data_IF_727700772069
#
_entry.id   IF_727700772069
#
_cell.length_a   1.000
_cell.length_b   1.000
_cell.length_c   1.000
_cell.angle_alpha   90.00
_cell.angle_beta   90.00
_cell.angle_gamma   90.00
#
_symmetry.space_group_name_H-M   'P 1'
#
loop_
_entity.id
_entity.type
_entity.pdbx_description
1 polymer ?
#
# COMPACT_ATOMS: atom_id res chain seq x y z
N UNK A 1 -2.13 -31.14 4.62
CA UNK A 1 -2.52 -29.29 3.84
C UNK A 1 -3.01 -29.52 2.95
N UNK A 2 -3.89 -28.71 2.64
CA UNK A 2 -4.06 -28.62 0.73
C UNK A 2 -3.59 -27.26 0.65
N UNK A 3 -3.07 -27.44 -0.66
CA UNK A 3 -2.19 -26.19 -1.40
C UNK A 3 -3.07 -26.10 -2.17
N UNK A 4 -3.50 -24.48 -2.48
CA UNK A 4 -3.56 -23.70 -4.08
C UNK A 4 -2.13 -23.76 -4.79
N UNK A 5 -2.70 -23.70 -6.26
CA UNK A 5 -1.80 -22.89 -7.09
C UNK A 5 -2.29 -21.66 -7.46
N UNK A 6 -1.33 -20.70 -7.78
CA UNK A 6 -1.62 -19.35 -7.97
C UNK A 6 -0.97 -19.55 -9.57
N UNK A 7 -1.78 -19.07 -10.60
CA UNK A 7 -1.19 -18.88 -11.70
C UNK A 7 -1.59 -17.56 -12.51
N UNK A 8 -0.95 -16.50 -12.82
CA UNK A 8 -0.96 -15.28 -13.28
C UNK A 8 -0.10 -15.00 -14.92
N UNK A 9 -0.46 -14.30 -15.67
CA UNK A 9 0.06 -14.01 -16.84
C UNK A 9 0.39 -12.83 -16.48
N UNK A 10 2.09 -12.09 -16.37
CA UNK A 10 2.44 -10.77 -15.93
C UNK A 10 3.33 -10.53 -17.61
N UNK A 11 3.81 -9.38 -18.11
CA UNK A 11 4.79 -8.67 -18.62
C UNK A 11 6.18 -9.07 -18.12
N UNK A 12 7.01 -9.61 -18.80
CA UNK A 12 8.25 -10.13 -18.57
C UNK A 12 9.26 -8.94 -17.75
N UNK A 13 8.98 -7.74 -18.45
CA UNK A 13 9.72 -6.88 -17.76
C UNK A 13 9.03 -5.97 -16.36
N UNK A 14 8.30 -6.63 -15.96
CA UNK A 14 7.25 -5.90 -14.95
C UNK A 14 7.91 -7.14 -14.19
N UNK A 15 7.95 -8.60 -14.30
CA UNK A 15 8.50 -9.41 -13.64
C UNK A 15 9.88 -9.01 -13.03
N UNK A 16 11.06 -8.78 -14.31
CA UNK A 16 12.34 -8.61 -13.81
C UNK A 16 12.43 -7.29 -12.74
N UNK A 17 11.77 -6.51 -13.14
CA UNK A 17 12.21 -5.15 -11.89
C UNK A 17 10.87 -5.58 -10.66
N UNK A 18 10.10 -5.81 -10.76
CA UNK A 18 9.59 -6.59 -8.86
C UNK A 18 11.04 -7.65 -8.63
N UNK A 19 11.42 -8.74 -9.07
CA UNK A 19 12.33 -9.61 -8.67
C UNK A 19 13.29 -8.95 -8.24
N UNK A 20 14.12 -8.01 -9.41
CA UNK A 20 14.95 -7.16 -8.63
C UNK A 20 14.73 -6.33 -7.35
N UNK A 21 13.73 -5.62 -7.16
CA UNK A 21 13.01 -4.85 -5.87
C UNK A 21 13.04 -5.98 -5.39
N UNK A 22 12.43 -7.17 -5.04
CA UNK A 22 12.32 -7.84 -4.09
C UNK A 22 13.64 -8.63 -3.87
N UNK A 23 14.48 -9.27 -4.14
CA UNK A 23 16.00 -9.72 -4.31
C UNK A 23 16.17 -8.16 -3.00
N UNK A 24 16.38 -7.32 -3.44
CA UNK A 24 17.17 -5.95 -2.66
C UNK A 24 17.00 -6.86 -0.72
N UNK A 25 15.21 -7.06 -1.24
CA UNK A 25 14.77 -6.82 0.44
C UNK A 25 14.68 -8.08 1.19
N UNK A 26 15.61 -9.03 0.39
CA UNK A 26 15.56 -10.47 0.76
C UNK A 26 14.51 -11.42 0.77
N UNK A 27 13.32 -10.86 -0.28
CA UNK A 27 12.07 -12.17 -0.14
C UNK A 27 11.81 -12.10 -1.70
N UNK A 28 11.34 -13.52 -1.95
CA UNK A 28 11.22 -13.89 -3.06
C UNK A 28 9.59 -13.69 -3.93
N UNK A 29 9.22 -13.73 -4.85
CA UNK A 29 8.06 -13.35 -5.50
C UNK A 29 7.16 -13.76 -4.79
N UNK A 30 7.16 -15.52 -4.46
CA UNK A 30 6.09 -16.20 -3.42
C UNK A 30 5.79 -15.74 -2.58
N UNK A 31 6.96 -15.39 -1.76
CA UNK A 31 6.44 -14.71 -0.37
C UNK A 31 5.91 -13.62 -0.27
N UNK A 32 6.46 -12.49 -1.09
CA UNK A 32 5.52 -11.31 -1.43
C UNK A 32 4.08 -11.66 -1.76
N UNK A 33 3.95 -12.57 -2.75
CA UNK A 33 2.60 -12.88 -3.03
C UNK A 33 1.36 -13.29 -2.03
N UNK A 34 2.20 -14.33 -1.15
CA UNK A 34 1.59 -14.64 0.34
C UNK A 34 1.65 -13.55 1.11
N UNK A 35 2.18 -12.72 1.57
CA UNK A 35 2.41 -11.45 2.13
C UNK A 35 0.63 -10.65 1.71
N UNK A 36 1.15 -10.52 0.31
CA UNK A 36 -0.42 -9.30 -0.11
C UNK A 36 -1.56 -10.44 -0.01
N UNK A 37 -1.58 -11.46 0.23
CA UNK A 37 -3.08 -12.46 0.28
C UNK A 37 -3.60 -12.18 1.81
N UNK A 38 -2.23 -12.62 2.88
CA UNK A 38 -2.83 -12.26 4.57
C UNK A 38 -2.72 -10.27 4.91
N UNK A 39 -2.46 -9.64 3.75
CA UNK A 39 -2.58 -8.43 3.64
C UNK A 39 -4.35 -8.17 3.87
N UNK A 40 -5.00 -8.47 1.92
CA UNK A 40 -6.13 -8.64 2.17
C UNK A 40 -7.18 -9.03 3.55
N UNK A 41 -6.59 -10.78 3.52
CA UNK A 41 -7.36 -11.32 4.71
C UNK A 41 -7.79 -10.54 5.85
N UNK A 42 -6.33 -10.01 6.13
CA UNK A 42 -6.26 -8.94 7.39
C UNK A 42 -7.23 -7.79 7.61
N UNK A 43 -6.94 -7.35 6.96
CA UNK A 43 -7.49 -5.80 6.30
C UNK A 43 -9.25 -5.66 5.99
N UNK A 44 -9.58 -7.18 5.41
CA UNK A 44 -10.26 -6.98 4.28
C UNK A 44 -11.03 -6.08 3.63
N UNK A 45 -9.96 -5.91 3.30
CA UNK A 45 -9.51 -5.29 1.66
C UNK A 45 -7.98 -5.09 1.34
N UNK A 46 -8.30 -4.20 0.29
CA UNK A 46 -6.74 -4.08 -0.98
C UNK A 46 -5.89 -3.63 0.30
N UNK A 47 -4.43 -4.19 0.57
CA UNK A 47 -3.68 -3.12 1.31
C UNK A 47 -2.69 -1.90 0.72
N UNK A 48 -3.75 -1.16 -0.40
CA UNK A 48 -3.40 -0.16 -0.86
C UNK A 48 -4.87 0.70 -1.22
N UNK A 49 -4.81 1.60 -0.93
CA UNK A 49 -6.05 2.95 -1.16
C UNK A 49 -6.34 2.39 -2.83
N UNK A 50 -6.97 2.27 -3.25
CA UNK A 50 -8.00 1.79 -4.55
C UNK A 50 -8.73 3.33 -4.93
N UNK A 51 -8.16 4.47 -4.24
CA UNK A 51 -9.05 5.58 -4.74
C UNK A 51 -8.22 6.82 -5.42
N UNK A 52 -8.56 7.05 -6.25
CA UNK A 52 -7.85 8.28 -6.75
C UNK A 52 -8.10 9.35 -5.73
N UNK A 53 -7.47 9.80 -4.87
CA UNK A 53 -7.61 10.70 -3.97
C UNK A 53 -8.46 11.96 -4.74
N UNK A 54 -10.04 12.26 -4.06
CA UNK A 54 -10.71 13.35 -5.03
C UNK A 54 -10.28 14.37 -4.64
N UNK A 55 -10.82 15.44 -5.49
CA UNK A 55 -10.10 16.68 -5.76
C UNK A 55 -9.75 17.37 -4.05
N UNK A 56 -10.74 17.44 -3.26
CA UNK A 56 -10.93 17.92 -1.76
C UNK A 56 -9.52 17.19 -0.70
N UNK A 57 -9.63 16.00 -1.11
CA UNK A 57 -8.48 15.22 -0.45
C UNK A 57 -6.54 15.82 -1.00
N UNK A 58 -6.80 15.74 -2.05
CA UNK A 58 -5.42 16.45 -2.80
C UNK A 58 -5.40 17.80 -2.27
N UNK A 59 -6.57 18.48 -2.56
CA UNK A 59 -5.90 19.87 -1.92
C UNK A 59 -5.52 20.09 -0.73
N UNK A 60 -6.59 19.25 0.23
CA UNK A 60 -6.20 18.99 2.05
C UNK A 60 -4.63 18.61 2.14
N UNK A 61 -4.06 17.49 1.49
CA UNK A 61 -2.95 17.19 0.81
C UNK A 61 -1.96 18.27 0.99
N UNK A 62 -2.33 19.07 0.13
CA UNK A 62 -1.55 20.42 -0.83
C UNK A 62 -1.45 21.46 0.63
N UNK A 63 -2.72 21.53 1.20
CA UNK A 63 -2.75 22.92 1.84
C UNK A 63 -1.91 22.46 3.35
N UNK A 64 -1.97 20.74 3.81
CA UNK A 64 -1.49 20.63 4.78
C UNK A 64 0.05 20.18 4.59
N UNK A 65 0.71 20.64 3.77
CA UNK A 65 2.11 20.53 3.22
C UNK A 65 2.80 21.52 3.21
N UNK A 66 2.18 22.65 2.59
CA UNK A 66 2.16 24.22 3.08
C UNK A 66 1.86 24.53 4.40
N UNK A 67 0.96 24.06 5.09
CA UNK A 67 0.92 24.48 6.65
C UNK A 67 -0.08 25.44 6.75
N UNK A 68 -1.14 25.55 5.65
CA UNK A 68 -2.81 26.23 4.96
C UNK A 68 -3.49 25.66 5.95
N UNK A 69 -4.97 26.41 6.87
CA UNK A 69 -5.59 25.75 7.58
C UNK A 69 -5.30 24.59 8.37
N UNK A 70 -4.04 24.25 9.51
CA UNK A 70 -4.12 23.55 10.13
C UNK A 70 -4.11 24.07 11.27
N UNK A 71 -4.97 23.62 12.10
CA UNK A 71 -5.10 23.95 13.87
C UNK A 71 -4.05 23.15 14.74
N UNK A 72 -3.15 23.94 15.35
CA UNK A 72 -2.66 23.48 16.76
C UNK A 72 -3.76 22.72 17.32
N UNK A 73 -3.54 22.14 17.87
CA UNK A 73 -4.10 21.47 19.31
C UNK A 73 -3.08 21.14 20.55
N UNK A 74 -2.82 20.88 21.46
CA UNK A 74 -2.26 19.92 22.26
C UNK A 74 -3.49 19.22 23.00
N UNK A 75 -2.30 18.22 22.89
CA UNK A 75 -2.58 16.74 23.56
C UNK A 75 -3.41 17.02 24.80
N UNK A 76 -3.60 18.37 25.74
CA UNK A 76 -4.20 18.36 27.19
C UNK A 76 -5.16 19.13 26.85
N UNK A 77 -5.60 18.95 25.69
CA UNK A 77 -6.97 20.06 24.60
C UNK A 77 -8.22 18.98 24.23
N UNK A 78 -7.60 17.85 23.90
CA UNK A 78 -8.20 16.76 23.42
C UNK A 78 -9.01 16.22 24.22
N UNK A 79 -9.22 15.70 25.60
CA UNK A 79 -9.20 14.95 26.82
C UNK A 79 -10.26 15.44 27.64
#
# INVERSE_FOLDING_TARGET
MKTAIINARVKPELKGDVEQILSKLGITTTQAITMYFEQIRLNRGLPFSLQLPNDETQQAMLDARENKGLTTFKIDEIS
#
